data_IF_035172553425
#
_entry.id   IF_035172553425
#
_cell.length_a   1.000
_cell.length_b   1.000
_cell.length_c   1.000
_cell.angle_alpha   90.00
_cell.angle_beta   90.00
_cell.angle_gamma   90.00
#
_symmetry.space_group_name_H-M   'P 1'
#
loop_
_entity.id
_entity.type
_entity.pdbx_description
1 polymer ?
#
# COMPACT_ATOMS: atom_id res chain seq x y z
N UNK A 1 -11.05 12.45 6.57
CA UNK A 1 -9.92 13.75 6.90
C UNK A 1 -10.25 15.02 5.88
N UNK A 2 -11.37 15.86 6.26
CA UNK A 2 -11.83 16.90 5.23
C UNK A 2 -10.44 18.28 5.41
N UNK A 3 -10.55 18.62 4.17
CA UNK A 3 -9.29 19.83 4.00
C UNK A 3 -9.68 20.88 5.42
N UNK A 4 -10.80 21.13 5.58
CA UNK A 4 -11.22 22.60 6.60
C UNK A 4 -10.66 22.23 8.14
N UNK A 5 -10.41 20.57 8.18
CA UNK A 5 -10.33 19.86 9.79
C UNK A 5 -8.71 20.35 9.75
N UNK A 6 -7.81 20.30 8.46
CA UNK A 6 -6.45 20.24 8.65
C UNK A 6 -6.33 21.46 8.89
N UNK A 7 -6.61 22.67 8.05
CA UNK A 7 -6.33 24.47 8.46
C UNK A 7 -6.81 24.55 9.94
N UNK A 8 -7.47 23.96 10.17
CA UNK A 8 -7.77 24.42 11.59
C UNK A 8 -7.11 23.72 12.72
N UNK A 9 -5.93 22.28 12.65
CA UNK A 9 -4.75 21.96 13.45
C UNK A 9 -3.80 22.13 12.82
N UNK A 10 -3.75 23.03 11.80
CA UNK A 10 -2.32 23.90 11.30
C UNK A 10 -2.08 25.24 11.74
N UNK A 11 -3.45 25.55 12.34
CA UNK A 11 -3.53 26.94 12.86
C UNK A 11 -3.54 26.65 14.67
N UNK A 12 -3.72 25.39 15.61
CA UNK A 12 -3.66 25.25 17.06
C UNK A 12 -2.36 26.10 17.66
N UNK A 13 -2.08 26.31 19.09
CA UNK A 13 -0.97 26.72 19.60
C UNK A 13 -0.04 26.02 19.32
N UNK A 14 1.34 26.64 19.28
CA UNK A 14 2.68 25.33 19.35
C UNK A 14 2.59 24.56 20.21
N UNK A 15 3.14 23.54 20.43
CA UNK A 15 3.48 22.26 21.26
C UNK A 15 3.53 22.93 22.41
N UNK A 16 3.34 22.62 23.06
CA UNK A 16 3.14 22.79 24.55
C UNK A 16 5.10 22.76 24.98
N UNK A 17 4.81 23.91 25.59
CA UNK A 17 6.76 24.49 26.10
C UNK A 17 7.22 23.13 26.78
N UNK A 18 8.07 22.73 26.45
CA UNK A 18 8.84 21.66 27.37
C UNK A 18 8.90 20.02 27.19
N UNK A 19 7.43 20.11 26.30
CA UNK A 19 7.08 18.44 26.17
C UNK A 19 6.70 18.59 24.36
N UNK A 20 7.98 17.40 23.44
CA UNK A 20 7.85 16.58 22.84
C UNK A 20 6.65 15.40 22.62
N UNK A 21 6.03 15.90 21.93
CA UNK A 21 4.83 14.56 21.39
C UNK A 21 5.31 13.63 20.13
N UNK A 22 4.84 12.34 20.18
CA UNK A 22 4.83 11.97 18.97
C UNK A 22 3.79 10.63 18.48
N UNK A 23 3.03 10.60 17.65
CA UNK A 23 1.94 9.46 17.51
C UNK A 23 2.75 8.07 16.67
N UNK A 24 2.70 6.98 16.70
CA UNK A 24 3.39 5.96 15.89
C UNK A 24 2.28 4.72 16.05
N UNK A 25 1.99 4.04 14.74
CA UNK A 25 1.07 2.61 14.92
C UNK A 25 2.57 1.98 15.63
N UNK A 26 1.99 0.79 16.65
CA UNK A 26 2.46 -0.59 17.03
C UNK A 26 1.47 -1.75 17.04
N UNK A 27 2.54 -2.71 16.57
CA UNK A 27 1.57 -4.02 16.74
C UNK A 27 1.49 -4.54 18.29
N UNK A 28 0.82 -4.78 18.77
CA UNK A 28 0.13 -5.38 19.73
C UNK A 28 -0.01 -6.64 19.95
N UNK A 29 0.06 -7.96 20.69
CA UNK A 29 -0.75 -9.35 20.85
C UNK A 29 -1.55 -9.21 21.26
N UNK A 30 -3.08 -8.94 21.07
CA UNK A 30 -3.99 -9.26 21.44
C UNK A 30 -4.37 -10.53 22.66
N UNK A 31 -5.31 -10.49 23.08
CA UNK A 31 -5.40 -11.85 24.14
C UNK A 31 -6.54 -12.50 23.26
N UNK A 32 -6.75 -12.58 21.80
CA UNK A 32 -7.73 -13.26 20.90
C UNK A 32 -6.79 -14.45 20.39
N UNK A 33 -6.90 -15.38 19.99
CA UNK A 33 -6.75 -16.22 19.08
C UNK A 33 -7.34 -17.07 17.90
N UNK A 34 -7.00 -16.80 16.65
CA UNK A 34 -7.59 -17.20 15.31
C UNK A 34 -8.13 -18.32 15.35
N UNK A 35 -8.75 -18.59 14.19
CA UNK A 35 -10.11 -19.89 14.15
C UNK A 35 -8.53 -21.24 13.76
N UNK A 36 -7.27 -20.77 13.75
CA UNK A 36 -6.28 -21.86 13.44
C UNK A 36 -5.45 -21.81 15.33
N UNK A 37 -5.89 -21.29 15.83
CA UNK A 37 -5.14 -21.05 17.27
C UNK A 37 -4.29 -20.17 17.17
N UNK A 38 -3.77 -19.40 16.50
CA UNK A 38 -2.44 -18.47 16.36
C UNK A 38 -2.82 -17.06 17.46
N UNK A 39 -1.96 -16.41 17.86
CA UNK A 39 -2.48 -14.86 18.66
C UNK A 39 -2.60 -14.07 17.31
N UNK A 40 -3.58 -13.51 17.58
CA UNK A 40 -4.60 -11.89 17.04
C UNK A 40 -3.61 -11.21 17.24
N UNK A 41 -2.63 -10.43 16.17
CA UNK A 41 -2.43 -8.88 16.86
C UNK A 41 -2.80 -8.06 16.12
N UNK A 42 -3.07 -7.05 16.60
CA UNK A 42 -3.87 -5.99 16.25
C UNK A 42 -2.52 -4.31 16.25
N UNK A 43 -2.72 -3.47 14.95
CA UNK A 43 -2.06 -2.55 15.52
C UNK A 43 -2.82 -1.14 16.01
N UNK A 44 -2.33 -0.79 16.55
CA UNK A 44 -3.13 0.30 17.85
C UNK A 44 -1.84 1.48 18.20
N UNK A 45 -2.48 2.63 17.67
CA UNK A 45 -2.00 4.03 17.59
C UNK A 45 -1.44 4.29 19.02
N UNK A 46 -0.30 4.37 19.22
CA UNK A 46 0.29 5.23 20.54
C UNK A 46 0.87 6.63 20.41
N UNK A 47 0.83 6.88 21.45
CA UNK A 47 1.54 8.11 22.02
C UNK A 47 2.54 8.31 22.52
N UNK A 48 3.66 8.75 22.14
CA UNK A 48 5.19 8.67 23.27
C UNK A 48 5.44 10.31 23.83
N UNK A 49 5.42 10.77 24.63
CA UNK A 49 5.63 12.01 25.46
C UNK A 49 6.87 12.26 26.02
N UNK A 50 7.79 12.75 25.44
CA UNK A 50 9.17 12.95 26.45
C UNK A 50 9.26 14.55 26.82
N UNK A 51 9.61 14.41 27.74
CA UNK A 51 9.88 16.14 28.38
C UNK A 51 11.87 16.57 28.14
N UNK A 52 11.64 17.44 27.60
CA UNK A 52 12.78 18.50 27.09
C UNK A 52 13.42 18.65 27.97
N UNK A 53 13.41 18.82 29.80
CA UNK A 53 14.17 18.86 30.66
C UNK A 53 15.09 17.34 30.89
N UNK A 54 14.19 16.16 30.62
CA UNK A 54 14.26 15.01 30.92
C UNK A 54 14.29 14.07 29.96
N UNK A 55 15.09 13.97 28.81
CA UNK A 55 14.73 13.02 27.97
C UNK A 55 14.62 11.29 27.85
N UNK A 56 15.29 11.00 29.25
CA UNK A 56 15.55 9.56 29.62
C UNK A 56 14.17 9.16 30.09
N UNK A 57 13.37 9.78 30.14
CA UNK A 57 11.71 9.58 30.95
C UNK A 57 10.75 9.81 29.62
N UNK A 58 10.60 8.55 29.05
CA UNK A 58 9.68 8.67 27.47
C UNK A 58 8.79 8.13 28.56
N UNK A 59 6.85 8.56 27.91
CA UNK A 59 6.09 8.13 28.60
C UNK A 59 5.39 7.31 26.91
N UNK A 60 4.93 6.40 27.15
CA UNK A 60 4.56 5.58 25.81
C UNK A 60 3.53 4.69 26.30
N UNK A 61 2.47 5.43 25.48
CA UNK A 61 0.90 4.50 25.93
C UNK A 61 0.13 4.83 24.67
N UNK A 62 -0.96 3.90 24.50
CA UNK A 62 -2.10 3.68 23.74
C UNK A 62 -2.42 5.46 23.79
N UNK A 63 -2.97 5.64 22.33
CA UNK A 63 -3.38 7.11 22.02
C UNK A 63 -4.64 7.17 22.56
N UNK A 64 -5.08 7.90 23.34
CA UNK A 64 -6.70 8.21 23.97
C UNK A 64 -7.24 9.39 23.11
N UNK A 65 -7.92 10.07 23.28
CA UNK A 65 -8.81 11.27 22.62
C UNK A 65 -7.93 12.47 23.23
N UNK A 66 -8.06 11.81 24.79
CA UNK A 66 -7.81 13.01 25.41
C UNK A 66 -6.28 14.08 25.01
N UNK A 67 -5.56 12.56 24.98
CA UNK A 67 -3.79 13.19 24.11
C UNK A 67 -3.96 13.38 22.58
N UNK A 68 -4.89 13.00 22.15
CA UNK A 68 -5.14 13.63 20.64
C UNK A 68 -5.85 15.49 20.92
N UNK A 69 -6.47 15.60 21.61
CA UNK A 69 -7.08 16.83 22.26
C UNK A 69 -5.81 17.62 22.65
N UNK A 70 -5.14 16.88 23.32
CA UNK A 70 -3.76 17.92 24.14
C UNK A 70 -2.67 18.09 23.12
N UNK A 71 -2.60 16.99 22.02
CA UNK A 71 -1.25 17.20 20.63
C UNK A 71 -2.16 17.08 19.58
N UNK A 72 -3.12 18.35 18.91
CA UNK A 72 -3.58 18.02 17.97
C UNK A 72 -2.84 18.38 16.76
N UNK A 73 -1.72 18.62 16.62
CA UNK A 73 -0.72 19.10 15.79
C UNK A 73 0.20 18.13 15.30
N UNK A 74 0.65 17.14 16.38
CA UNK A 74 1.15 15.75 16.32
C UNK A 74 0.74 15.27 15.67
N UNK A 75 -0.48 14.57 16.12
CA UNK A 75 -1.83 13.96 15.64
C UNK A 75 -2.48 14.01 14.24
N UNK A 76 -2.05 15.20 13.81
CA UNK A 76 -2.41 15.26 12.37
C UNK A 76 -1.02 15.26 11.38
N UNK A 77 -0.06 15.55 12.19
CA UNK A 77 0.80 15.52 11.00
C UNK A 77 1.33 13.94 11.34
N UNK A 78 0.77 12.76 12.28
CA UNK A 78 0.82 11.40 12.26
C UNK A 78 0.02 10.54 11.18
N UNK A 79 -1.12 11.36 11.12
CA UNK A 79 -2.41 11.23 10.20
C UNK A 79 -2.01 11.23 8.74
N UNK A 80 -1.37 12.48 8.11
CA UNK A 80 -0.89 13.04 7.15
C UNK A 80 0.55 11.60 7.07
N UNK A 81 1.45 11.37 7.59
CA UNK A 81 2.45 10.61 7.57
C UNK A 81 2.00 9.01 6.84
N UNK A 82 0.70 8.62 7.98
CA UNK A 82 0.16 7.47 8.08
C UNK A 82 -0.64 7.13 6.13
N UNK A 83 -1.34 8.08 5.60
CA UNK A 83 -1.83 8.55 4.59
C UNK A 83 -1.03 8.24 3.47
N UNK A 84 0.13 9.00 3.39
CA UNK A 84 1.33 9.13 2.41
C UNK A 84 2.10 7.44 2.79
N UNK A 85 1.90 6.72 3.74
CA UNK A 85 2.45 5.38 4.02
C UNK A 85 1.29 4.63 2.90
N UNK A 86 0.13 4.83 3.59
CA UNK A 86 -1.37 4.10 2.60
C UNK A 86 -1.22 4.43 1.16
N UNK A 87 -1.27 4.99 0.73
CA UNK A 87 -1.18 5.42 -0.62
C UNK A 87 0.06 4.73 -1.81
N UNK A 88 1.27 3.98 -0.78
CA UNK A 88 2.04 3.79 -1.40
C UNK A 88 2.87 2.52 -1.19
N UNK A 89 4.03 1.75 -1.66
CA UNK A 89 4.62 0.73 -1.72
C UNK A 89 5.69 1.67 -0.12
N UNK A 90 5.51 0.92 0.91
CA UNK A 90 6.36 1.28 2.23
C UNK A 90 7.87 1.15 1.66
N UNK A 91 8.52 2.07 1.99
CA UNK A 91 10.08 1.99 2.04
C UNK A 91 10.34 1.31 2.95
N UNK A 92 9.96 0.49 3.95
CA UNK A 92 10.38 -0.90 4.51
C UNK A 92 10.08 -1.97 3.57
N UNK A 93 9.70 -2.24 2.74
CA UNK A 93 9.10 -3.28 1.51
C UNK A 93 10.58 -3.39 0.56
N UNK A 94 11.00 -2.10 0.39
CA UNK A 94 12.17 -1.81 -0.45
C UNK A 94 13.56 -2.21 -0.29
N UNK A 95 13.67 -3.38 -0.82
CA UNK A 95 14.85 -4.45 -0.76
C UNK A 95 16.00 -3.80 -1.14
N UNK A 96 15.77 -2.92 -1.61
CA UNK A 96 17.08 -2.09 -2.49
C UNK A 96 18.17 -0.99 -1.22
N UNK A 97 17.21 -0.64 0.02
CA UNK A 97 17.36 0.11 0.85
C UNK A 97 17.56 -0.32 2.13
N UNK A 98 18.72 -0.27 2.59
CA UNK A 98 19.37 -0.30 4.55
C UNK A 98 17.90 0.34 5.35
N UNK A 99 18.04 -0.38 6.65
CA UNK A 99 17.12 0.52 7.91
C UNK A 99 17.95 1.89 7.80
N UNK A 100 19.36 2.20 8.26
CA UNK A 100 19.33 3.91 8.18
C UNK A 100 19.69 4.66 7.01
N UNK A 101 19.25 4.36 5.61
CA UNK A 101 19.03 5.15 4.67
C UNK A 101 16.95 5.18 4.65
N UNK A 102 16.86 3.94 5.11
CA UNK A 102 15.16 4.27 5.15
C UNK A 102 14.67 5.01 6.29
N UNK A 103 15.63 5.04 7.51
CA UNK A 103 15.52 6.27 8.41
C UNK A 103 15.84 7.80 7.88
N UNK A 104 16.96 7.60 7.25
CA UNK A 104 17.40 8.93 6.84
C UNK A 104 16.23 9.92 5.91
N UNK A 105 15.61 8.98 4.90
CA UNK A 105 14.54 9.32 4.07
C UNK A 105 13.38 9.87 4.40
N UNK A 106 12.86 9.02 5.79
CA UNK A 106 11.45 9.39 6.70
C UNK A 106 11.99 10.17 7.32
N UNK A 107 13.32 11.29 7.53
CA UNK A 107 13.17 12.10 8.49
C UNK A 107 12.83 13.10 7.27
N UNK A 108 13.56 13.05 6.31
CA UNK A 108 13.01 13.85 5.36
C UNK A 108 11.86 14.00 4.48
N UNK A 109 10.78 13.22 5.17
CA UNK A 109 9.22 13.24 4.82
C UNK A 109 8.81 12.44 3.81
N UNK A 110 9.66 11.20 3.27
CA UNK A 110 9.74 10.33 2.03
C UNK A 110 9.18 9.24 2.88
N UNK A 111 7.96 8.56 2.30
CA UNK A 111 7.39 7.80 3.34
C UNK A 111 7.16 5.98 2.48
N UNK A 112 7.11 6.65 1.23
CA UNK A 112 6.56 5.52 0.20
C UNK A 112 7.55 5.41 -1.06
N UNK A 113 7.63 4.27 -1.50
CA UNK A 113 9.01 3.94 -2.78
C UNK A 113 8.51 4.91 -3.84
N UNK A 114 7.16 5.59 -4.26
CA UNK A 114 6.53 6.49 -5.22
C UNK A 114 6.78 7.71 -4.49
N UNK A 115 6.24 7.84 -3.70
CA UNK A 115 7.24 9.64 -3.23
C UNK A 115 8.53 9.62 -3.74
N UNK A 116 9.04 8.35 -3.23
CA UNK A 116 10.99 8.70 -3.53
C UNK A 116 11.35 8.81 -4.98
N UNK A 117 10.46 7.85 -5.66
CA UNK A 117 10.69 7.93 -7.36
C UNK A 117 10.40 9.56 -7.91
N UNK A 118 8.94 9.69 -7.81
CA UNK A 118 8.42 10.89 -7.75
C UNK A 118 9.10 12.63 -7.44
N UNK A 119 10.24 11.97 -7.21
CA UNK A 119 10.93 13.45 -6.73
C UNK A 119 11.66 14.03 -7.90
N UNK A 120 11.92 15.19 -8.09
CA UNK A 120 12.58 16.21 -8.99
C UNK A 120 14.14 16.12 -9.05
N UNK A 121 15.16 15.92 -10.25
CA UNK A 121 16.27 15.44 -10.26
C UNK A 121 17.25 17.02 -9.49
N UNK A 122 17.03 17.82 -9.31
CA UNK A 122 17.46 18.96 -8.74
C UNK A 122 17.20 18.68 -7.22
N UNK A 123 16.11 18.10 -6.94
CA UNK A 123 15.99 17.88 -5.01
C UNK A 123 16.60 16.68 -4.68
N UNK A 124 16.45 15.46 -5.45
CA UNK A 124 17.35 14.27 -5.27
C UNK A 124 18.55 14.65 -5.35
N UNK A 125 19.48 15.19 -6.59
CA UNK A 125 21.39 15.55 -6.66
C UNK A 125 20.82 16.44 -5.29
N UNK A 126 20.06 17.60 -4.57
CA UNK A 126 20.32 18.23 -3.58
C UNK A 126 20.30 17.68 -2.05
N UNK A 127 19.68 16.69 -2.24
CA UNK A 127 19.90 15.62 -0.78
C UNK A 127 20.44 14.13 -1.32
N UNK A 128 21.04 14.25 -1.77
CA UNK A 128 22.22 13.07 -2.51
C UNK A 128 21.96 11.34 -2.77
N UNK A 129 20.44 11.56 -2.83
CA UNK A 129 19.82 10.52 -3.01
C UNK A 129 19.17 9.81 -4.50
N UNK A 130 19.57 10.54 -5.39
CA UNK A 130 19.49 10.43 -6.73
C UNK A 130 19.59 8.64 -7.19
N UNK A 131 20.66 8.24 -6.30
CA UNK A 131 20.60 6.52 -6.47
C UNK A 131 19.16 5.88 -6.28
N UNK A 132 19.03 6.43 -5.01
CA UNK A 132 17.52 5.23 -4.53
C UNK A 132 16.24 6.04 -4.97
N UNK A 133 16.78 7.07 -5.35
CA UNK A 133 15.42 7.84 -6.38
C UNK A 133 15.11 6.70 -8.02
N UNK A 134 16.36 6.67 -7.84
CA UNK A 134 16.28 5.98 -9.48
C UNK A 134 16.04 4.28 -9.67
N UNK A 135 16.47 4.03 -8.26
CA UNK A 135 16.06 2.82 -8.02
C UNK A 135 14.75 2.34 -7.66
N UNK A 136 14.07 3.42 -6.65
CA UNK A 136 12.79 3.72 -6.97
C UNK A 136 11.66 3.43 -8.33
N UNK A 137 12.60 4.34 -9.30
CA UNK A 137 11.80 4.57 -10.23
C UNK A 137 11.98 3.12 -11.29
N UNK A 138 12.86 2.26 -11.35
CA UNK A 138 13.36 1.40 -11.70
C UNK A 138 12.18 -0.21 -11.35
N UNK A 139 11.96 0.14 -9.84
CA UNK A 139 11.25 -0.85 -9.11
C UNK A 139 9.66 -0.21 -9.50
N UNK A 140 9.25 0.69 -9.83
CA UNK A 140 7.99 1.14 -10.10
C UNK A 140 7.63 0.87 -11.67
N UNK A 141 9.03 0.44 -12.61
CA UNK A 141 8.41 0.43 -13.97
C UNK A 141 8.73 -1.01 -13.73
N UNK A 142 9.52 -1.59 -13.36
CA UNK A 142 8.94 -3.20 -13.34
C UNK A 142 8.24 -3.53 -12.43
N UNK A 143 7.30 -3.48 -11.48
CA UNK A 143 6.16 -3.68 -11.19
C UNK A 143 5.14 -3.02 -12.03
N UNK A 144 5.39 -2.34 -12.53
CA UNK A 144 4.25 -2.00 -13.97
C UNK A 144 3.95 -3.09 -15.07
N UNK A 145 5.57 -3.41 -15.23
CA UNK A 145 5.73 -4.58 -16.46
C UNK A 145 5.08 -5.88 -15.65
N UNK A 146 5.20 -6.28 -14.47
CA UNK A 146 4.55 -7.28 -14.00
C UNK A 146 3.24 -7.74 -14.05
N UNK A 147 2.52 -6.62 -14.01
CA UNK A 147 1.25 -6.36 -13.84
C UNK A 147 0.39 -6.37 -15.44
N UNK A 148 1.53 -6.10 -16.61
CA UNK A 148 1.22 -6.04 -17.82
C UNK A 148 1.32 -7.47 -18.05
N UNK A 149 2.48 -8.66 -17.87
CA UNK A 149 2.23 -9.77 -17.53
C UNK A 149 1.14 -10.63 -17.24
N UNK A 150 0.95 -9.96 -15.92
CA UNK A 150 -0.29 -11.07 -15.58
C UNK A 150 -1.33 -11.14 -16.25
N UNK A 151 -1.76 -9.50 -16.42
CA UNK A 151 -3.08 -9.11 -17.41
C UNK A 151 -3.30 -10.00 -18.59
N UNK A 152 -2.18 -9.79 -19.19
CA UNK A 152 -1.59 -11.15 -20.68
C UNK A 152 -1.79 -12.19 -20.49
N UNK A 153 -1.42 -12.86 -18.92
CA UNK A 153 -1.92 -14.49 -19.22
C UNK A 153 -3.14 -14.42 -18.53
N UNK A 154 -3.75 -13.58 -17.89
CA UNK A 154 -5.16 -13.80 -18.00
C UNK A 154 -6.48 -13.99 -19.14
N UNK A 155 -5.34 -13.16 -19.79
CA UNK A 155 -6.35 -12.99 -21.33
C UNK A 155 -6.11 -14.22 -21.81
N UNK A 156 -5.05 -14.69 -21.99
CA UNK A 156 -3.85 -16.37 -22.86
C UNK A 156 -5.05 -16.87 -22.19
N UNK A 157 -5.57 -17.43 -20.95
CA UNK A 157 -6.36 -18.42 -20.39
C UNK A 157 -7.68 -18.13 -20.79
N UNK A 158 -8.51 -17.10 -21.15
CA UNK A 158 -9.77 -16.57 -21.57
C UNK A 158 -9.56 -17.38 -22.79
N UNK A 159 -8.61 -16.67 -24.16
CA UNK A 159 -8.32 -17.21 -25.20
C UNK A 159 -8.86 -18.50 -25.40
N UNK A 160 -7.69 -19.32 -24.68
CA UNK A 160 -7.45 -20.68 -24.76
C UNK A 160 -8.66 -21.28 -24.55
N UNK A 161 -9.61 -20.87 -23.26
CA UNK A 161 -10.82 -21.65 -22.90
C UNK A 161 -12.00 -20.97 -23.80
N UNK A 162 -12.15 -20.08 -24.82
CA UNK A 162 -12.93 -19.75 -25.49
C UNK A 162 -12.67 -20.91 -26.88
N UNK A 163 -11.18 -20.88 -27.36
CA UNK A 163 -10.95 -21.69 -28.59
C UNK A 163 -11.52 -23.17 -28.21
N UNK A 164 -11.09 -23.68 -26.94
CA UNK A 164 -11.96 -24.80 -26.89
C UNK A 164 -13.37 -24.97 -26.95
N UNK A 165 -13.88 -23.85 -26.62
CA UNK A 165 -15.32 -24.00 -26.82
C UNK A 165 -16.11 -23.86 -28.15
N UNK A 166 -15.20 -23.34 -29.04
CA UNK A 166 -15.58 -22.66 -30.24
C UNK A 166 -15.58 -23.82 -31.05
N UNK A 167 -14.18 -24.65 -30.86
CA UNK A 167 -13.98 -26.18 -31.57
C UNK A 167 -15.05 -27.07 -31.40
N UNK A 168 -15.59 -27.08 -30.07
CA UNK A 168 -16.44 -28.21 -29.43
C UNK A 168 -17.99 -28.19 -29.84
N UNK A 169 -18.19 -26.67 -30.41
CA UNK A 169 -19.20 -26.27 -31.05
C UNK A 169 -19.50 -26.38 -32.88
N UNK A 170 -18.04 -25.89 -33.21
CA UNK A 170 -17.89 -26.60 -34.90
C UNK A 170 -18.22 -28.39 -34.32
N UNK A 171 -17.78 -28.94 -33.46
CA UNK A 171 -17.69 -30.29 -33.46
C UNK A 171 -18.83 -31.15 -33.87
N UNK A 172 -20.25 -29.93 -32.55
CA UNK A 172 -21.59 -31.04 -32.80
C UNK A 172 -22.12 -30.19 -33.96
N UNK A 173 -21.48 -29.32 -34.46
CA UNK A 173 -22.39 -28.37 -35.71
C UNK A 173 -22.09 -29.21 -36.97
N UNK A 174 -20.74 -29.81 -37.23
CA UNK A 174 -20.54 -30.51 -38.05
C UNK A 174 -21.13 -32.13 -38.18
N UNK A 175 -21.13 -32.39 -36.50
CA UNK A 175 -21.87 -33.63 -36.79
C UNK A 175 -23.54 -34.16 -37.01
N UNK A 176 -24.12 -32.91 -36.04
CA UNK A 176 -25.26 -32.67 -36.53
C UNK A 176 -25.74 -32.16 -38.63
N UNK A 177 -25.13 -31.42 -38.81
CA UNK A 177 -24.78 -31.36 -40.43
C UNK A 177 -24.81 -33.13 -41.65
N UNK A 178 -23.58 -33.75 -40.38
CA UNK A 178 -23.71 -35.01 -41.42
C UNK A 178 -24.63 -36.06 -41.21
N UNK A 179 -25.69 -35.89 -39.94
CA UNK A 179 -26.69 -36.31 -39.52
C UNK A 179 -28.05 -35.88 -40.71
N UNK A 180 -28.09 -34.49 -40.97
CA UNK A 180 -29.26 -34.06 -41.76
C UNK A 180 -29.14 -34.57 -43.49
N UNK A 181 -27.94 -34.72 -43.92
CA UNK A 181 -27.34 -35.38 -45.04
C UNK A 181 -28.13 -36.99 -45.38
N UNK A 182 -27.94 -37.38 -44.24
CA UNK A 182 -28.11 -38.97 -44.05
C UNK A 182 -29.33 -38.99 -44.33
N UNK A 183 -30.64 -38.33 -43.42
CA UNK A 183 -32.01 -38.50 -44.16
C UNK A 183 -32.80 -37.98 -45.06
N UNK A 184 -31.94 -37.58 -45.97
CA UNK A 184 -32.78 -36.70 -47.27
C UNK A 184 -33.02 -37.72 -48.48
N UNK A 185 -32.39 -38.82 -48.22
CA UNK A 185 -32.28 -39.76 -49.38
C UNK A 185 -33.21 -41.29 -49.32
N UNK A 186 -34.52 -40.86 -48.58
CA UNK A 186 -35.45 -42.22 -48.74
C UNK A 186 -37.30 -41.03 -48.80
N UNK A 187 -36.91 -40.11 -49.79
CA UNK A 187 -38.66 -39.85 -49.99
C UNK A 187 -38.60 -39.96 -51.82
N UNK A 188 -38.67 -40.97 -52.16
CA UNK A 188 -38.88 -41.13 -53.48
C UNK A 188 -40.62 -41.93 -53.88
N UNK A 189 -41.35 -41.49 -53.89
CA UNK A 189 -43.09 -41.87 -54.29
C UNK A 189 -42.88 -41.12 -55.86
#
# INVERSE_FOLDING_TARGET
MDFNSFNKFASAPASEDGVAARFYDRTIKTDKLDAQGFPVFAEVCFCEIRLKDNVSEVFDQPATIDKIRRFPREYALYQQMRKQAAEGTPLEQFAFLSKPEIEALKVRGIYSVESLGALDDDKANSLGIAKERDQARKFIEQAANNRCIENWRQKEEQYLARIAGLEEDIASLKQTAGKRKGSNKGGSN
#
